data_IF_064384994789
#
_entry.id   IF_064384994789
#
_cell.length_a   1.000
_cell.length_b   1.000
_cell.length_c   1.000
_cell.angle_alpha   90.00
_cell.angle_beta   90.00
_cell.angle_gamma   90.00
#
_symmetry.space_group_name_H-M   'P 1'
#
loop_
_entity.id
_entity.type
_entity.pdbx_description
1 polymer ?
#
# COMPACT_ATOMS: atom_id res chain seq x y z
N UNK A 1 -6.88 -8.04 15.11
CA UNK A 1 -7.04 -6.79 14.30
C UNK A 1 -8.30 -7.23 13.97
N UNK A 2 -9.91 -6.47 14.73
CA UNK A 2 -10.90 -6.64 14.04
C UNK A 2 -11.57 -5.97 12.85
N UNK A 3 -10.61 -4.96 12.49
CA UNK A 3 -10.88 -4.26 10.89
C UNK A 3 -10.53 -5.05 10.25
N UNK A 4 -9.53 -5.88 10.28
CA UNK A 4 -8.79 -7.09 8.88
C UNK A 4 -10.07 -7.76 8.59
N UNK A 5 -10.65 -8.48 10.06
CA UNK A 5 -12.10 -9.21 9.83
C UNK A 5 -13.06 -8.84 9.05
N UNK A 6 -13.44 -7.09 9.44
CA UNK A 6 -14.85 -6.53 9.01
C UNK A 6 -14.55 -6.36 7.28
N UNK A 7 -12.97 -5.78 6.98
CA UNK A 7 -12.52 -5.88 5.42
C UNK A 7 -12.85 -7.26 4.66
N UNK A 8 -13.00 -8.16 5.28
CA UNK A 8 -13.06 -9.62 4.71
C UNK A 8 -14.58 -9.96 4.35
N UNK A 9 -15.50 -9.25 5.54
CA UNK A 9 -17.23 -8.83 5.54
C UNK A 9 -17.47 -8.00 4.32
N UNK A 10 -16.83 -7.33 4.50
CA UNK A 10 -17.45 -6.01 3.57
C UNK A 10 -17.29 -6.54 2.11
N UNK A 11 -16.24 -7.20 2.01
CA UNK A 11 -15.53 -7.68 0.33
C UNK A 11 -16.84 -8.94 0.18
N UNK A 12 -17.41 -9.79 1.27
CA UNK A 12 -18.24 -10.77 0.78
C UNK A 12 -19.78 -10.29 0.54
N UNK A 13 -20.00 -9.42 1.21
CA UNK A 13 -21.20 -8.34 1.13
C UNK A 13 -21.34 -7.35 0.00
N UNK A 14 -20.38 -7.24 -1.24
CA UNK A 14 -20.09 -6.25 -2.00
C UNK A 14 -20.69 -4.78 -1.44
N UNK A 15 -20.48 -4.87 -0.57
CA UNK A 15 -20.47 -3.15 0.23
C UNK A 15 -19.68 -2.26 0.57
N UNK A 16 -19.31 -1.43 -0.18
CA UNK A 16 -18.41 -0.58 -1.11
C UNK A 16 -18.15 0.41 0.45
N UNK A 17 -19.11 1.13 0.88
CA UNK A 17 -19.10 1.78 2.32
C UNK A 17 -18.21 1.11 3.26
N UNK A 18 -18.73 0.04 3.73
CA UNK A 18 -18.21 -0.96 4.48
C UNK A 18 -16.90 -0.98 4.61
N UNK A 19 -16.33 -1.47 2.97
CA UNK A 19 -14.63 -2.00 2.32
C UNK A 19 -14.40 -0.31 2.52
N UNK A 20 -14.60 0.87 2.29
CA UNK A 20 -14.28 1.70 2.68
C UNK A 20 -13.88 2.34 4.24
N UNK A 21 -14.63 2.11 5.31
CA UNK A 21 -14.89 2.31 6.54
C UNK A 21 -13.75 1.64 7.54
N UNK A 22 -14.14 0.21 6.79
CA UNK A 22 -12.80 -1.05 7.51
C UNK A 22 -11.22 -0.96 6.69
N UNK A 23 -11.22 -0.14 6.01
CA UNK A 23 -10.49 0.05 5.39
C UNK A 23 -9.70 1.33 6.74
N UNK A 24 -10.21 2.28 6.25
CA UNK A 24 -10.20 3.07 7.40
C UNK A 24 -9.34 3.09 8.64
N UNK A 25 -10.24 1.93 9.12
CA UNK A 25 -10.06 1.36 10.43
C UNK A 25 -8.58 0.85 10.42
N UNK A 26 -8.61 0.02 9.63
CA UNK A 26 -7.09 -0.67 9.24
C UNK A 26 -5.89 0.10 9.34
N UNK A 27 -6.25 1.09 8.49
CA UNK A 27 -5.39 2.27 8.39
C UNK A 27 -4.97 3.24 9.46
N UNK A 28 -5.66 3.59 10.34
CA UNK A 28 -5.75 4.09 11.62
C UNK A 28 -5.11 3.31 12.70
N UNK A 29 -5.68 2.03 12.68
CA UNK A 29 -4.83 1.12 13.32
C UNK A 29 -3.14 0.84 13.30
N UNK A 30 -2.75 0.49 12.06
CA UNK A 30 -1.20 0.52 11.40
C UNK A 30 -0.66 2.08 11.53
N UNK A 31 -1.69 3.16 11.52
CA UNK A 31 -0.52 4.59 11.86
C UNK A 31 -0.51 4.50 13.23
N UNK A 32 -1.03 3.51 14.39
CA UNK A 32 -1.11 4.00 16.03
C UNK A 32 -0.03 2.93 16.15
N UNK A 33 0.04 1.94 15.50
CA UNK A 33 1.08 1.18 15.20
C UNK A 33 2.71 1.13 15.08
N UNK A 34 2.58 2.38 14.36
CA UNK A 34 4.00 2.95 13.74
C UNK A 34 4.38 2.12 12.59
N UNK A 35 3.34 0.90 11.87
CA UNK A 35 3.39 0.33 10.84
C UNK A 35 3.77 1.58 9.70
N UNK A 36 2.42 2.27 9.88
CA UNK A 36 2.69 3.39 8.68
C UNK A 36 2.95 4.79 9.13
N UNK A 37 3.42 6.43 8.72
CA UNK A 37 3.65 7.37 8.82
C UNK A 37 5.19 7.48 8.44
N UNK A 38 5.85 8.48 9.15
CA UNK A 38 6.77 9.00 8.40
C UNK A 38 7.69 8.03 8.49
N UNK A 39 8.47 8.16 7.28
CA UNK A 39 9.81 7.13 6.54
C UNK A 39 10.65 6.80 7.88
N UNK A 40 11.04 5.67 7.31
CA UNK A 40 11.97 5.19 8.91
C UNK A 40 13.61 5.59 8.86
N UNK A 41 13.88 6.52 7.62
CA UNK A 41 14.99 6.98 7.45
C UNK A 41 15.57 8.30 7.57
N UNK A 42 16.22 8.76 7.91
CA UNK A 42 16.86 10.37 8.45
C UNK A 42 17.59 10.81 6.80
N UNK A 43 17.82 10.05 6.15
CA UNK A 43 18.82 10.54 4.71
C UNK A 43 18.26 11.68 4.07
N UNK A 44 17.12 12.50 3.86
CA UNK A 44 16.05 13.17 3.55
C UNK A 44 15.74 12.88 2.19
N UNK A 45 16.17 11.51 1.55
CA UNK A 45 15.55 10.75 0.34
C UNK A 45 13.67 10.74 0.61
N UNK A 46 13.18 10.88 -0.77
CA UNK A 46 11.82 11.69 -0.52
C UNK A 46 11.13 9.96 -0.67
N UNK A 47 9.76 10.60 -0.20
CA UNK A 47 9.12 9.03 0.10
C UNK A 47 8.13 8.56 -1.84
N UNK A 48 8.47 7.85 -2.59
CA UNK A 48 8.15 7.22 -3.42
C UNK A 48 6.66 6.70 -3.57
N UNK A 49 6.26 6.27 -2.36
CA UNK A 49 4.89 5.47 -1.88
C UNK A 49 3.73 6.18 -2.65
N UNK A 50 3.07 5.21 -3.43
CA UNK A 50 2.10 5.84 -4.45
C UNK A 50 1.80 6.86 -5.71
N UNK A 51 3.61 7.01 -5.84
CA UNK A 51 3.68 7.66 -7.41
C UNK A 51 3.99 6.63 -7.83
N UNK A 52 3.56 6.76 -9.44
CA UNK A 52 3.83 5.95 -10.60
C UNK A 52 5.21 5.93 -10.97
N UNK A 53 5.45 4.15 -10.89
CA UNK A 53 7.25 3.68 -10.93
C UNK A 53 7.84 4.64 -11.88
N UNK A 54 7.04 4.66 -13.27
CA UNK A 54 7.33 5.94 -14.35
C UNK A 54 8.09 7.02 -14.12
N UNK A 55 7.17 7.87 -12.64
CA UNK A 55 7.78 8.96 -11.88
C UNK A 55 8.52 9.00 -11.12
N UNK A 56 9.35 7.92 -11.64
CA UNK A 56 10.22 7.74 -9.75
C UNK A 56 11.53 7.28 -10.73
N UNK A 57 12.80 7.27 -9.85
CA UNK A 57 14.33 6.95 -10.04
C UNK A 57 14.16 5.67 -10.39
N UNK A 58 13.30 4.89 -9.97
CA UNK A 58 13.32 3.09 -10.06
C UNK A 58 13.10 2.80 -11.64
N UNK A 59 12.28 3.91 -11.95
CA UNK A 59 11.64 3.54 -13.45
C UNK A 59 12.72 2.35 -14.59
N UNK A 60 13.78 2.27 -14.87
CA UNK A 60 14.69 2.18 -15.27
C UNK A 60 14.97 0.30 -14.94
N UNK A 61 15.00 0.17 -13.98
CA UNK A 61 14.95 -0.95 -12.80
C UNK A 61 13.65 -1.91 -13.14
N UNK A 62 12.38 -1.11 -12.86
CA UNK A 62 11.35 -1.90 -12.83
C UNK A 62 11.27 -2.58 -14.22
N UNK A 63 11.68 -1.61 -15.67
CA UNK A 63 11.57 -2.09 -16.93
C UNK A 63 12.77 -3.06 -16.99
N UNK A 64 13.44 -3.70 -16.68
CA UNK A 64 14.64 -4.50 -16.70
C UNK A 64 13.81 -6.12 -16.03
N UNK A 65 13.21 -5.80 -15.19
CA UNK A 65 12.37 -6.52 -13.77
C UNK A 65 11.50 -7.35 -14.33
N UNK A 66 10.43 -6.53 -15.19
CA UNK A 66 9.14 -6.88 -15.99
C UNK A 66 9.86 -7.69 -17.44
N UNK A 67 10.86 -7.38 -18.00
CA UNK A 67 11.16 -8.14 -19.03
C UNK A 67 11.75 -9.40 -19.01
N UNK A 68 12.58 -9.55 -17.69
CA UNK A 68 13.05 -11.12 -16.97
C UNK A 68 11.51 -11.84 -16.54
N UNK A 69 10.64 -11.04 -16.40
CA UNK A 69 9.27 -11.78 -15.71
C UNK A 69 8.85 -12.43 -16.94
N UNK A 70 8.61 -11.80 -18.19
CA UNK A 70 7.76 -12.10 -19.20
C UNK A 70 8.72 -13.57 -19.98
N UNK A 71 9.79 -13.26 -19.48
CA UNK A 71 10.70 -14.67 -20.26
C UNK A 71 10.26 -16.21 -19.29
N UNK A 72 9.67 -15.91 -18.64
CA UNK A 72 9.75 -17.05 -17.37
C UNK A 72 8.28 -17.62 -17.46
#
# INVERSE_FOLDING_TARGET
>A
MAARREVKAAKASADSDALKAARTGVHQAKVALGERGDVWWTDGARDFNRCNVENTPYAQWYEVSEAQRSTK
#
